data_IF_902317413701
#
_entry.id   IF_902317413701
#
_cell.length_a   1.000
_cell.length_b   1.000
_cell.length_c   1.000
_cell.angle_alpha   90.00
_cell.angle_beta   90.00
_cell.angle_gamma   90.00
#
_symmetry.space_group_name_H-M   'P 1'
#
loop_
_entity.id
_entity.type
_entity.pdbx_description
1 polymer ?
#
# COMPACT_ATOMS: atom_id res chain seq x y z
N UNK A 1 -54.95 20.03 59.56
CA UNK A 1 -54.11 20.95 58.91
C UNK A 1 -53.34 21.00 59.09
N UNK A 2 -51.72 20.23 58.13
CA UNK A 2 -50.36 20.69 58.08
C UNK A 2 -49.53 20.57 57.28
N UNK A 3 -49.34 21.51 56.19
CA UNK A 3 -48.84 20.81 55.02
C UNK A 3 -47.73 20.99 54.91
N UNK A 4 -47.33 19.52 54.13
CA UNK A 4 -46.02 18.89 54.12
C UNK A 4 -45.06 19.41 52.69
N UNK A 5 -44.56 20.91 53.33
CA UNK A 5 -43.69 21.37 52.01
C UNK A 5 -42.50 20.73 51.51
N UNK A 6 -42.48 20.14 50.11
CA UNK A 6 -41.77 19.43 49.36
C UNK A 6 -40.09 19.44 49.53
N UNK A 7 -38.94 18.97 49.79
CA UNK A 7 -37.90 19.32 50.15
C UNK A 7 -37.54 19.32 48.83
N UNK A 8 -37.34 20.79 47.98
CA UNK A 8 -36.54 20.97 47.05
C UNK A 8 -35.21 20.29 46.74
N UNK A 9 -34.21 19.25 45.88
CA UNK A 9 -33.23 18.88 46.04
C UNK A 9 -32.07 19.97 46.03
N UNK A 10 -31.70 20.14 46.71
CA UNK A 10 -30.45 21.59 46.45
C UNK A 10 -29.34 20.84 45.41
N UNK A 11 -29.06 20.79 44.28
CA UNK A 11 -28.15 20.31 43.61
C UNK A 11 -27.13 21.13 43.72
N UNK A 12 -25.45 21.10 44.01
CA UNK A 12 -24.59 21.89 43.82
C UNK A 12 -24.14 22.51 42.32
N UNK A 13 -23.64 23.80 42.83
CA UNK A 13 -23.75 24.23 40.95
C UNK A 13 -22.42 23.36 40.59
N UNK A 14 -21.58 22.75 40.97
CA UNK A 14 -20.44 21.93 40.52
C UNK A 14 -21.12 20.67 39.48
N UNK A 15 -22.23 19.82 40.58
CA UNK A 15 -22.72 18.84 39.77
C UNK A 15 -23.69 19.37 38.48
N UNK A 16 -23.90 20.62 38.83
CA UNK A 16 -24.81 20.95 37.57
C UNK A 16 -23.64 21.18 35.96
N UNK A 17 -22.62 21.93 36.39
CA UNK A 17 -21.45 22.12 35.67
C UNK A 17 -21.24 21.04 35.18
N UNK A 18 -20.94 19.43 35.97
CA UNK A 18 -20.63 18.32 35.56
C UNK A 18 -21.61 17.52 34.60
N UNK A 19 -22.95 18.11 34.99
CA UNK A 19 -24.01 17.41 34.29
C UNK A 19 -23.89 18.30 32.69
N UNK A 20 -23.61 19.54 32.69
CA UNK A 20 -24.31 20.32 31.39
C UNK A 20 -22.99 19.64 30.72
N UNK A 21 -21.10 19.42 31.52
CA UNK A 21 -20.10 19.15 30.47
C UNK A 21 -20.78 17.39 29.88
N UNK A 22 -20.76 16.59 30.58
CA UNK A 22 -21.30 15.22 30.38
C UNK A 22 -22.27 15.19 29.23
N UNK A 23 -23.31 15.92 29.66
CA UNK A 23 -24.13 15.84 28.40
C UNK A 23 -24.16 16.88 27.24
N UNK A 24 -23.36 17.59 27.17
CA UNK A 24 -22.43 18.38 25.64
C UNK A 24 -21.39 17.73 25.32
N UNK A 25 -20.72 16.69 25.90
CA UNK A 25 -19.95 15.72 25.42
C UNK A 25 -20.87 14.53 24.46
N UNK A 26 -21.59 14.17 25.29
CA UNK A 26 -23.10 13.25 24.55
C UNK A 26 -23.43 13.64 23.76
N UNK A 27 -24.17 14.89 23.72
CA UNK A 27 -24.63 15.12 22.71
C UNK A 27 -23.63 15.82 21.47
N UNK A 28 -22.68 16.10 21.50
CA UNK A 28 -21.35 16.04 20.48
C UNK A 28 -21.21 14.85 19.64
N UNK A 29 -20.86 13.60 20.59
CA UNK A 29 -20.61 12.44 20.12
C UNK A 29 -21.85 11.69 19.54
N UNK A 30 -23.08 11.75 19.50
CA UNK A 30 -23.91 11.52 19.49
C UNK A 30 -24.08 12.64 17.76
N UNK A 31 -24.07 13.44 17.68
CA UNK A 31 -23.82 14.75 16.48
C UNK A 31 -22.75 13.85 15.36
N UNK A 32 -21.61 13.57 15.75
CA UNK A 32 -20.95 13.12 14.81
C UNK A 32 -20.96 11.64 14.24
N UNK A 33 -21.77 11.10 15.48
CA UNK A 33 -21.79 9.31 14.78
C UNK A 33 -22.81 9.84 14.11
N UNK A 34 -24.23 10.51 14.32
CA UNK A 34 -25.76 10.91 13.15
C UNK A 34 -25.15 11.99 11.96
N UNK A 35 -24.38 12.45 11.87
CA UNK A 35 -24.85 13.67 11.31
C UNK A 35 -23.17 13.66 10.19
N UNK A 36 -22.20 13.18 10.45
CA UNK A 36 -20.90 12.91 9.88
C UNK A 36 -20.56 11.53 9.64
N UNK A 37 -21.11 10.17 9.61
CA UNK A 37 -20.84 9.39 9.89
C UNK A 37 -19.28 8.99 8.94
N UNK A 38 -19.28 9.46 7.96
CA UNK A 38 -18.14 9.61 7.29
C UNK A 38 -16.93 10.26 7.32
N UNK A 39 -17.06 11.27 8.63
CA UNK A 39 -15.73 11.73 9.10
C UNK A 39 -15.57 11.24 10.32
N UNK A 40 -16.51 10.59 11.38
CA UNK A 40 -16.08 9.76 12.01
C UNK A 40 -15.37 8.24 11.94
N UNK A 41 -15.74 7.99 10.29
CA UNK A 41 -15.07 6.84 9.73
C UNK A 41 -13.83 6.95 9.71
N UNK A 42 -13.21 8.58 9.03
CA UNK A 42 -12.17 8.25 8.45
C UNK A 42 -10.90 8.87 9.40
N UNK A 43 -11.68 9.74 10.51
CA UNK A 43 -10.70 9.86 11.70
C UNK A 43 -10.30 8.29 12.16
N UNK A 44 -11.30 7.47 12.76
CA UNK A 44 -11.40 6.20 13.19
C UNK A 44 -10.30 4.81 12.23
N UNK A 45 -10.65 4.93 10.80
CA UNK A 45 -9.58 4.33 9.81
C UNK A 45 -8.24 5.20 9.63
N UNK A 46 -8.10 6.21 10.02
CA UNK A 46 -6.44 6.99 10.52
C UNK A 46 -6.40 6.93 11.72
N UNK A 47 -7.02 6.59 12.78
CA UNK A 47 -6.10 5.96 13.67
C UNK A 47 -5.65 4.51 13.89
N UNK A 48 -6.96 4.11 13.28
CA UNK A 48 -5.92 2.48 12.94
C UNK A 48 -5.17 2.22 11.64
N UNK A 49 -4.77 2.16 10.76
CA UNK A 49 -3.91 2.77 10.12
C UNK A 49 -2.73 2.94 11.02
N UNK A 50 -2.68 4.27 11.63
CA UNK A 50 -1.23 4.47 12.44
C UNK A 50 -0.98 4.00 13.08
N UNK A 51 -1.78 2.95 13.90
CA UNK A 51 -1.58 2.02 15.18
C UNK A 51 -1.09 0.80 14.66
N UNK A 52 -1.47 0.20 13.12
CA UNK A 52 -0.87 -1.09 12.47
C UNK A 52 0.42 -0.84 11.71
N UNK A 53 0.64 1.02 11.44
CA UNK A 53 1.89 0.82 10.87
C UNK A 53 2.74 1.08 12.14
N UNK A 54 2.71 1.13 12.93
CA UNK A 54 3.72 1.70 14.60
C UNK A 54 3.81 -0.24 14.73
N UNK A 55 2.94 -0.90 14.94
CA UNK A 55 2.49 -2.81 14.95
C UNK A 55 4.12 -3.09 13.88
N UNK A 56 3.91 -2.83 12.81
CA UNK A 56 4.10 -3.22 11.48
C UNK A 56 5.76 -3.03 11.50
N UNK A 57 6.22 -1.65 11.85
CA UNK A 57 7.28 -1.15 12.01
C UNK A 57 7.87 -1.92 13.23
N UNK A 58 7.13 -2.15 14.46
CA UNK A 58 7.86 -2.39 15.34
C UNK A 58 8.30 -4.29 15.24
N UNK A 59 7.34 -5.02 14.17
CA UNK A 59 8.03 -6.52 14.15
C UNK A 59 8.92 -6.53 13.48
N UNK A 60 9.02 -5.34 12.01
CA UNK A 60 9.86 -5.75 11.14
C UNK A 60 11.59 -5.34 11.59
N UNK A 61 11.42 -4.73 12.90
CA UNK A 61 12.66 -4.20 13.55
C UNK A 61 13.08 -5.47 14.80
N UNK A 62 11.83 -6.06 14.71
CA UNK A 62 12.40 -7.21 16.09
C UNK A 62 12.75 -8.25 15.06
N UNK A 63 11.88 -9.01 13.82
CA UNK A 63 12.87 -9.40 12.71
C UNK A 63 14.31 -9.08 12.47
N UNK A 64 14.38 -8.13 12.30
CA UNK A 64 15.54 -7.68 11.53
C UNK A 64 16.78 -8.22 13.07
N UNK A 65 16.69 -7.38 13.95
CA UNK A 65 17.18 -7.53 15.25
C UNK A 65 17.57 -9.02 15.50
N UNK A 66 16.92 -9.97 15.30
CA UNK A 66 16.55 -11.11 15.46
C UNK A 66 17.16 -11.88 14.90
N UNK A 67 17.17 -11.60 13.72
CA UNK A 67 18.33 -12.02 12.33
C UNK A 67 20.03 -11.47 12.79
N UNK A 68 20.23 -10.31 12.75
CA UNK A 68 21.28 -10.07 13.33
C UNK A 68 22.20 -10.95 14.18
N UNK A 69 21.19 -10.63 15.86
CA UNK A 69 21.32 -11.26 16.97
C UNK A 69 21.80 -12.30 16.62
N UNK A 70 21.27 -13.61 15.76
CA UNK A 70 21.01 -14.74 15.11
C UNK A 70 22.51 -15.08 14.62
N UNK A 71 23.04 -14.18 13.41
CA UNK A 71 24.17 -14.26 12.75
C UNK A 71 25.30 -14.03 13.97
N UNK A 72 25.21 -13.05 14.82
CA UNK A 72 26.48 -12.91 16.10
C UNK A 72 26.36 -13.82 16.80
N UNK A 73 25.61 -15.03 17.22
CA UNK A 73 25.75 -15.86 18.20
C UNK A 73 26.38 -16.83 17.79
N UNK A 74 27.22 -16.99 16.99
CA UNK A 74 28.61 -17.88 16.29
C UNK A 74 30.20 -17.30 16.80
N UNK A 75 30.03 -15.81 17.31
CA UNK A 75 31.55 -15.47 17.90
C UNK A 75 30.91 -14.87 19.08
N UNK A 76 31.57 -15.90 20.46
CA UNK A 76 31.56 -14.66 21.57
C UNK A 76 32.58 -12.98 21.23
N UNK A 77 32.00 -11.92 22.27
CA UNK A 77 32.62 -11.58 22.01
C UNK A 77 31.54 -9.76 22.42
N UNK A 78 31.66 -9.60 23.70
CA UNK A 78 31.10 -8.21 23.88
C UNK A 78 32.18 -7.13 23.67
N UNK A 79 31.78 -6.26 23.00
CA UNK A 79 32.40 -4.82 22.47
C UNK A 79 31.35 -3.75 21.83
N UNK A 80 31.00 -2.88 22.49
CA UNK A 80 30.40 -2.17 21.32
C UNK A 80 31.58 -0.93 21.26
N UNK A 81 32.07 -0.53 20.19
CA UNK A 81 32.88 0.58 19.95
C UNK A 81 31.62 1.88 19.29
N UNK A 82 31.62 3.02 20.60
CA UNK A 82 30.93 4.12 19.56
C UNK A 82 31.71 4.50 18.88
N UNK A 83 31.31 5.51 17.99
CA UNK A 83 32.44 6.42 17.05
C UNK A 83 31.85 7.09 16.23
N UNK A 84 31.08 7.93 16.20
CA UNK A 84 30.69 8.52 14.97
C UNK A 84 31.90 9.04 14.18
N UNK A 85 31.62 8.80 12.75
CA UNK A 85 32.82 9.85 11.92
C UNK A 85 31.93 9.86 10.75
N UNK A 86 31.28 11.41 10.27
CA UNK A 86 30.37 11.77 8.95
C UNK A 86 31.64 12.07 7.88
N UNK A 87 31.80 11.59 6.65
CA UNK A 87 31.64 11.83 5.64
C UNK A 87 30.88 11.07 4.78
N UNK A 88 30.18 11.92 3.69
CA UNK A 88 29.17 11.89 2.97
C UNK A 88 28.92 10.08 2.17
N UNK A 89 28.12 9.32 3.43
CA UNK A 89 27.68 8.17 2.63
C UNK A 89 26.35 8.44 2.70
N UNK A 90 25.68 8.59 0.55
CA UNK A 90 24.11 8.80 1.20
C UNK A 90 23.43 7.94 1.82
N UNK A 91 23.47 7.91 3.22
CA UNK A 91 23.15 6.42 4.04
C UNK A 91 21.65 5.87 3.25
N UNK A 92 22.11 5.07 2.67
CA UNK A 92 21.06 3.91 2.62
C UNK A 92 20.28 4.15 3.67
N UNK A 93 18.61 4.01 3.76
CA UNK A 93 18.12 4.27 4.71
C UNK A 93 18.33 3.04 5.71
N UNK A 94 18.63 2.75 6.94
CA UNK A 94 18.69 1.21 7.72
C UNK A 94 17.48 0.20 7.43
N UNK A 95 16.47 0.50 6.90
CA UNK A 95 15.55 -0.31 6.42
C UNK A 95 15.50 -1.30 5.22
N UNK A 96 16.29 -1.34 4.50
CA UNK A 96 16.66 -1.77 3.25
C UNK A 96 17.72 -3.32 4.04
N UNK A 97 17.37 -4.36 2.94
CA UNK A 97 18.57 -5.58 3.43
C UNK A 97 19.76 -5.06 2.32
N UNK A 98 20.96 -5.84 3.52
CA UNK A 98 22.06 -5.55 2.31
C UNK A 98 22.45 -6.02 1.27
N UNK A 99 23.12 -5.64 0.61
CA UNK A 99 23.29 -6.49 -1.34
C UNK A 99 23.85 -7.74 -1.10
N UNK A 100 24.64 -8.46 0.13
CA UNK A 100 24.72 -9.72 -0.02
C UNK A 100 23.67 -10.69 0.75
N UNK A 101 22.60 -9.82 0.79
CA UNK A 101 21.25 -11.09 0.98
C UNK A 101 21.05 -11.78 0.13
N UNK A 102 20.71 -13.54 0.75
CA UNK A 102 20.66 -14.53 0.48
C UNK A 102 19.24 -14.99 0.44
N UNK A 103 18.79 -14.68 -0.51
CA UNK A 103 17.03 -14.99 -0.85
C UNK A 103 16.43 -16.50 -0.68
N UNK A 104 15.83 -17.28 -0.37
CA UNK A 104 16.03 -18.49 -0.42
C UNK A 104 14.57 -19.06 -1.09
N UNK A 105 14.18 -19.79 -1.84
CA UNK A 105 12.84 -20.07 -2.41
C UNK A 105 11.85 -20.52 -1.47
N UNK A 106 12.07 -21.41 0.11
CA UNK A 106 11.11 -21.47 0.72
C UNK A 106 10.87 -19.98 1.77
N UNK A 107 11.65 -19.30 1.65
CA UNK A 107 10.97 -17.85 2.57
C UNK A 107 10.30 -16.76 1.98
N UNK A 108 9.39 -15.96 2.49
CA UNK A 108 8.40 -15.23 1.64
C UNK A 108 9.88 -13.71 1.30
N UNK A 109 9.58 -13.65 -0.07
CA UNK A 109 10.09 -12.40 -0.26
C UNK A 109 10.41 -11.38 0.85
N UNK A 110 11.50 -10.48 0.95
CA UNK A 110 11.29 -8.92 1.89
C UNK A 110 10.58 -8.30 0.97
N UNK A 111 10.02 -7.51 1.64
CA UNK A 111 8.89 -6.33 1.35
C UNK A 111 9.76 -4.98 0.97
N UNK A 112 10.73 -4.63 1.78
CA UNK A 112 11.74 -3.79 1.12
C UNK A 112 13.46 -4.59 0.46
N UNK A 113 13.55 -4.43 -0.57
CA UNK A 113 14.81 -5.11 -1.16
C UNK A 113 15.12 -4.07 -2.03
N UNK A 114 16.94 -4.70 -1.75
CA UNK A 114 17.92 -3.68 -2.17
C UNK A 114 18.09 -3.38 -3.28
N UNK A 115 17.40 -3.75 -4.63
CA UNK A 115 17.37 -3.54 -6.13
C UNK A 115 15.91 -2.94 -6.39
N UNK A 116 15.44 -2.17 -5.57
CA UNK A 116 14.63 -0.79 -5.15
C UNK A 116 15.21 0.52 -5.06
N UNK A 117 15.71 0.75 -6.33
CA UNK A 117 16.24 2.27 -6.41
C UNK A 117 15.67 3.33 -6.55
N UNK A 118 14.39 3.67 -6.29
CA UNK A 118 13.76 4.89 -5.98
C UNK A 118 13.09 5.26 -7.05
N UNK A 119 13.63 6.69 -7.44
CA UNK A 119 13.71 7.15 -8.79
C UNK A 119 13.28 6.28 -10.09
N UNK A 120 12.49 5.96 -11.17
CA UNK A 120 12.55 5.92 -12.09
C UNK A 120 12.57 6.84 -13.25
N UNK A 121 13.27 6.46 -14.14
CA UNK A 121 13.83 7.55 -15.48
C UNK A 121 12.30 7.23 -16.67
N UNK A 122 11.05 8.11 -16.82
CA UNK A 122 9.95 7.69 -17.06
C UNK A 122 10.07 8.33 -18.79
N UNK A 123 10.39 6.44 -19.67
CA UNK A 123 10.08 6.91 -21.41
C UNK A 123 8.86 7.50 -21.55
N UNK A 124 8.27 8.09 -22.22
CA UNK A 124 7.07 7.94 -22.82
C UNK A 124 6.92 8.05 -24.28
N UNK A 125 8.31 7.61 -24.89
CA UNK A 125 8.19 7.69 -26.15
C UNK A 125 7.35 6.66 -26.72
N UNK A 126 6.58 6.68 -27.70
CA UNK A 126 5.36 5.57 -28.40
C UNK A 126 6.60 4.54 -28.68
N UNK A 127 5.74 3.11 -28.22
CA UNK A 127 6.10 1.64 -28.66
C UNK A 127 5.09 0.58 -28.94
N UNK A 128 5.39 0.13 -29.92
CA UNK A 128 3.94 -1.02 -30.02
C UNK A 128 4.25 -2.18 -28.88
N UNK A 129 2.53 -2.82 -29.21
CA UNK A 129 2.84 -4.21 -28.29
C UNK A 129 3.62 -5.24 -28.66
N UNK A 130 4.18 -5.20 -30.24
CA UNK A 130 5.28 -6.23 -30.57
C UNK A 130 6.35 -6.25 -30.31
N UNK A 131 7.20 -4.68 -30.01
CA UNK A 131 7.83 -4.34 -29.40
C UNK A 131 8.27 -4.64 -28.01
N UNK A 132 7.27 -4.24 -27.50
CA UNK A 132 7.23 -4.98 -25.89
C UNK A 132 7.39 -6.38 -26.11
N UNK A 133 6.33 -7.23 -26.35
CA UNK A 133 6.73 -8.39 -26.20
C UNK A 133 7.99 -9.16 -26.65
N UNK A 134 8.69 -8.53 -27.61
CA UNK A 134 10.00 -8.74 -27.89
C UNK A 134 10.99 -8.28 -27.02
N UNK A 135 11.12 -7.23 -26.44
CA UNK A 135 11.63 -6.51 -25.24
C UNK A 135 11.14 -7.53 -23.79
N UNK A 136 10.69 -8.12 -23.64
CA UNK A 136 10.44 -9.08 -22.61
C UNK A 136 10.22 -10.27 -22.73
N UNK A 137 10.55 -11.30 -24.00
CA UNK A 137 10.71 -11.93 -24.18
C UNK A 137 11.94 -13.29 -23.51
N UNK A 138 12.11 -12.74 -22.38
CA UNK A 138 13.27 -12.91 -22.01
C UNK A 138 12.93 -13.08 -20.47
N UNK A 139 12.01 -12.37 -20.08
CA UNK A 139 11.71 -12.25 -18.53
C UNK A 139 10.72 -13.20 -18.16
N UNK A 140 10.59 -14.11 -19.07
CA UNK A 140 9.90 -15.40 -18.31
C UNK A 140 8.26 -15.09 -18.02
N UNK A 141 7.55 -14.23 -18.59
CA UNK A 141 6.21 -13.23 -18.59
C UNK A 141 5.06 -14.92 -19.47
N UNK A 142 4.23 -15.67 -18.64
CA UNK A 142 4.03 -16.02 -18.89
C UNK A 142 2.59 -15.10 -19.36
N UNK A 143 1.79 -16.74 -20.42
CA UNK A 143 0.29 -15.96 -21.05
C UNK A 143 -0.67 -15.08 -20.57
N UNK A 144 -1.22 -14.40 -20.49
CA UNK A 144 -2.02 -13.20 -19.79
C UNK A 144 -1.53 -12.29 -18.81
N UNK A 145 0.25 -12.19 -19.19
CA UNK A 145 1.28 -11.28 -18.74
C UNK A 145 1.03 -11.71 -17.45
N UNK A 146 1.12 -12.93 -16.99
CA UNK A 146 1.41 -14.06 -15.30
C UNK A 146 3.04 -14.03 -15.13
N UNK A 147 3.21 -13.58 -14.11
CA UNK A 147 4.77 -13.71 -13.53
C UNK A 147 4.70 -13.73 -12.13
N UNK A 148 5.82 -14.58 -11.52
CA UNK A 148 6.18 -15.25 -10.33
C UNK A 148 7.77 -14.90 -10.13
N UNK A 149 8.24 -15.28 -8.65
CA UNK A 149 9.77 -14.99 -8.38
C UNK A 149 9.42 -16.42 -8.43
N UNK A 150 11.13 -16.82 -8.98
CA UNK A 150 11.37 -18.46 -8.61
C UNK A 150 12.26 -18.42 -7.95
N UNK A 151 12.76 -17.31 -7.27
CA UNK A 151 14.30 -17.11 -6.11
C UNK A 151 13.34 -16.95 -4.75
N UNK A 152 12.21 -16.87 -4.68
CA UNK A 152 11.10 -16.83 -3.06
C UNK A 152 10.07 -16.52 -3.18
N UNK A 153 9.29 -17.16 -1.75
CA UNK A 153 7.87 -17.27 -2.24
C UNK A 153 7.58 -15.51 -2.21
N UNK A 154 6.45 -15.29 -2.84
CA UNK A 154 5.80 -13.80 -3.32
C UNK A 154 4.90 -14.06 -2.08
N UNK A 155 4.93 -12.40 -1.42
CA UNK A 155 4.37 -12.14 0.15
C UNK A 155 2.87 -11.75 -0.97
N UNK A 156 2.72 -11.24 -1.70
CA UNK A 156 1.65 -11.05 -2.45
C UNK A 156 1.08 -11.78 -3.75
N UNK A 157 0.08 -12.08 -4.37
CA UNK A 157 -0.48 -12.48 -5.65
C UNK A 157 -1.43 -11.35 -6.16
N UNK A 158 -1.00 -10.36 -7.15
CA UNK A 158 -1.61 -9.01 -7.75
C UNK A 158 -2.51 -9.34 -8.75
N UNK A 159 -3.82 -9.28 -9.12
CA UNK A 159 -4.54 -8.80 -9.90
C UNK A 159 -4.42 -7.37 -10.20
N UNK A 160 -4.02 -6.97 -11.15
CA UNK A 160 -4.13 -6.13 -12.08
C UNK A 160 -4.77 -5.57 -12.87
N UNK A 161 -5.87 -4.59 -12.59
CA UNK A 161 -7.58 -4.07 -13.23
C UNK A 161 -6.71 -3.02 -13.92
N UNK A 162 -7.04 -3.05 -15.14
CA UNK A 162 -7.35 -2.01 -15.89
C UNK A 162 -8.23 -1.32 -16.92
N UNK A 163 -8.67 -0.58 -16.67
CA UNK A 163 -10.12 0.09 -17.31
C UNK A 163 -10.19 0.46 -18.48
N UNK A 164 -10.25 -0.03 -19.53
CA UNK A 164 -9.42 0.17 -20.95
C UNK A 164 -10.86 0.70 -21.71
N UNK A 165 -10.46 1.47 -22.81
CA UNK A 165 -11.09 1.79 -24.38
C UNK A 165 -10.53 2.52 -24.80
N UNK A 166 -9.88 2.66 -25.89
CA UNK A 166 -9.40 3.05 -27.26
C UNK A 166 -8.15 3.93 -26.91
N UNK A 167 -7.37 3.14 -25.69
CA UNK A 167 -6.35 3.81 -25.12
C UNK A 167 -4.85 3.01 -25.64
N UNK A 168 -4.87 2.68 -27.06
CA UNK A 168 -3.97 1.35 -27.61
C UNK A 168 -2.34 2.38 -27.39
N UNK A 169 -2.33 3.47 -27.65
CA UNK A 169 -0.90 3.84 -27.65
C UNK A 169 0.00 3.99 -26.00
N UNK A 170 -1.06 3.74 -24.78
CA UNK A 170 -0.81 4.02 -23.44
C UNK A 170 -0.44 2.85 -23.17
N UNK A 171 -0.93 1.23 -23.69
CA UNK A 171 -1.03 0.58 -22.89
C UNK A 171 0.39 -0.52 -23.42
N UNK A 172 0.81 0.07 -24.10
CA UNK A 172 2.72 -0.57 -24.53
C UNK A 172 3.45 0.24 -23.44
N UNK A 173 3.16 1.11 -22.93
CA UNK A 173 4.02 2.39 -22.23
C UNK A 173 3.86 1.58 -21.04
N UNK A 174 2.46 1.75 -20.34
CA UNK A 174 2.39 1.53 -19.43
C UNK A 174 3.39 -0.02 -19.01
N UNK A 175 2.91 -1.11 -19.78
CA UNK A 175 4.03 -2.28 -19.88
C UNK A 175 5.26 -2.06 -19.43
N UNK A 176 5.98 -1.43 -20.21
CA UNK A 176 7.35 -0.78 -20.46
C UNK A 176 7.85 -0.30 -19.06
N UNK A 177 7.30 -0.13 -18.45
CA UNK A 177 7.43 0.40 -16.96
C UNK A 177 6.65 -0.45 -15.87
N UNK A 178 5.89 -0.95 -15.89
CA UNK A 178 5.24 -1.77 -14.83
C UNK A 178 5.33 -3.23 -14.83
N UNK A 179 6.26 -3.66 -15.94
CA UNK A 179 6.51 -4.91 -15.98
C UNK A 179 7.71 -5.18 -14.87
N UNK A 180 8.81 -4.16 -15.49
CA UNK A 180 9.91 -4.57 -14.63
C UNK A 180 9.92 -3.70 -12.96
N UNK A 181 9.06 -2.88 -12.78
CA UNK A 181 9.34 -2.00 -11.16
C UNK A 181 8.46 -2.99 -10.62
N UNK A 182 7.38 -4.33 -11.06
CA UNK A 182 6.49 -5.16 -10.33
C UNK A 182 7.59 -6.74 -10.25
N UNK A 183 8.24 -6.65 -10.77
CA UNK A 183 9.32 -8.00 -11.06
C UNK A 183 10.42 -7.87 -9.98
N UNK A 184 10.81 -6.44 -10.23
CA UNK A 184 12.17 -5.74 -8.91
C UNK A 184 11.09 -5.91 -7.57
N UNK A 185 10.00 -5.90 -7.52
CA UNK A 185 9.07 -5.50 -5.94
C UNK A 185 8.67 -7.13 -5.76
N UNK A 186 9.49 -8.52 -6.62
CA UNK A 186 9.12 -10.03 -6.29
C UNK A 186 7.36 -10.15 -6.10
N UNK A 187 7.00 -9.67 -6.89
CA UNK A 187 5.24 -9.92 -6.89
C UNK A 187 4.67 -10.96 -7.82
N UNK A 188 3.91 -11.87 -7.26
CA UNK A 188 3.46 -12.49 -8.44
C UNK A 188 2.48 -11.84 -8.74
N UNK A 189 2.01 -11.50 -10.13
CA UNK A 189 0.97 -10.71 -10.74
C UNK A 189 0.59 -10.95 -12.26
N UNK A 190 -0.72 -10.63 -12.16
CA UNK A 190 -1.26 -10.49 -13.70
C UNK A 190 -1.94 -9.43 -13.87
N UNK A 191 -1.87 -9.12 -15.84
CA UNK A 191 -2.76 -7.96 -15.82
C UNK A 191 -3.86 -7.92 -16.43
N UNK A 192 -5.16 -7.40 -16.16
CA UNK A 192 -6.56 -8.00 -16.49
C UNK A 192 -6.47 -6.64 -16.96
N UNK A 193 -7.37 -6.96 -18.55
CA UNK A 193 -7.29 -5.20 -19.34
C UNK A 193 -8.59 -5.19 -19.83
N UNK A 194 -9.86 -4.98 -18.99
CA UNK A 194 -10.96 -4.70 -18.97
C UNK A 194 -11.50 -3.88 -20.07
N UNK A 195 -11.67 -4.09 -21.18
CA UNK A 195 -12.48 -3.48 -22.48
C UNK A 195 -14.03 -3.41 -22.26
N UNK A 196 -14.24 -1.46 -22.00
CA UNK A 196 -15.83 -1.25 -22.36
C UNK A 196 -16.03 -1.28 -24.14
N UNK A 197 -16.53 -2.29 -24.14
CA UNK A 197 -17.27 -2.46 -25.47
C UNK A 197 -18.80 -1.62 -25.95
N UNK A 198 -18.79 -0.90 -27.23
CA UNK A 198 -19.87 0.20 -27.67
C UNK A 198 -18.86 1.82 -27.62
N UNK A 199 -20.88 2.00 -27.77
CA UNK A 199 -20.38 3.53 -27.76
C UNK A 199 -20.67 4.79 -26.72
N UNK A 200 -21.17 3.78 -25.76
CA UNK A 200 -21.65 4.38 -24.05
C UNK A 200 -21.03 5.33 -23.12
N UNK A 201 -21.32 5.74 -22.69
CA UNK A 201 -20.30 6.64 -21.50
C UNK A 201 -19.42 5.79 -20.94
N UNK A 202 -18.11 5.97 -21.15
CA UNK A 202 -17.15 5.25 -19.92
C UNK A 202 -17.72 5.34 -18.83
N UNK A 203 -17.60 4.12 -18.73
CA UNK A 203 -17.76 3.86 -16.66
C UNK A 203 -16.47 2.60 -16.05
N UNK A 204 -16.03 3.51 -15.71
CA UNK A 204 -14.71 3.53 -14.69
C UNK A 204 -14.67 2.27 -13.78
N UNK A 205 -15.71 2.39 -13.09
CA UNK A 205 -16.16 1.84 -11.65
C UNK A 205 -17.00 0.67 -12.15
N UNK A 206 -17.28 0.41 -13.14
CA UNK A 206 -18.09 -0.40 -13.02
C UNK A 206 -17.50 -1.25 -13.71
N UNK A 207 -15.67 -1.24 -15.03
CA UNK A 207 -14.79 -2.43 -15.09
C UNK A 207 -14.44 -2.66 -14.55
N UNK A 208 -13.78 -1.81 -13.54
CA UNK A 208 -13.37 -2.46 -12.24
C UNK A 208 -14.11 -3.59 -11.18
N UNK A 209 -15.30 -3.40 -10.92
CA UNK A 209 -15.96 -4.43 -10.65
C UNK A 209 -16.35 -5.67 -11.16
N UNK A 210 -16.47 -5.83 -13.02
CA UNK A 210 -16.39 -7.06 -13.73
C UNK A 210 -15.00 -7.12 -13.71
N UNK A 211 -13.47 -6.33 -13.52
CA UNK A 211 -12.17 -7.16 -13.42
C UNK A 211 -12.14 -7.56 -12.48
N UNK A 212 -12.62 -7.19 -11.21
CA UNK A 212 -12.42 -7.72 -9.76
C UNK A 212 -12.90 -9.77 -9.82
N UNK A 213 -14.31 -9.66 -10.48
CA UNK A 213 -15.51 -10.71 -10.75
C UNK A 213 -14.51 -11.91 -11.32
N UNK A 214 -13.91 -11.71 -12.71
CA UNK A 214 -13.20 -12.09 -14.16
C UNK A 214 -12.29 -12.56 -12.87
N UNK A 215 -11.00 -11.66 -12.62
CA UNK A 215 -9.57 -12.29 -12.11
C UNK A 215 -10.03 -13.26 -10.75
N UNK A 216 -11.21 -12.90 -10.11
CA UNK A 216 -10.97 -13.85 -9.14
C UNK A 216 -12.07 -15.42 -9.29
N UNK A 217 -12.22 -15.06 -11.22
CA UNK A 217 -12.09 -16.54 -11.59
C UNK A 217 -11.12 -17.48 -11.90
N UNK A 218 -10.29 -16.92 -12.48
CA UNK A 218 -9.26 -17.12 -13.15
C UNK A 218 -7.58 -17.41 -11.90
N UNK A 219 -7.87 -16.76 -11.11
CA UNK A 219 -6.73 -17.10 -10.06
C UNK A 219 -6.86 -16.99 -8.35
N UNK A 220 -6.37 -17.43 -7.69
CA UNK A 220 -6.78 -16.83 -6.10
C UNK A 220 -5.64 -15.92 -5.79
N UNK A 221 -6.40 -14.85 -6.22
CA UNK A 221 -5.68 -13.95 -6.00
C UNK A 221 -5.80 -12.76 -3.99
N UNK A 222 -4.73 -12.28 -3.92
CA UNK A 222 -4.49 -11.76 -2.28
C UNK A 222 -5.11 -10.48 -2.61
N UNK A 223 -4.17 -10.20 -3.41
CA UNK A 223 -4.03 -8.23 -3.75
C UNK A 223 -5.03 -7.95 -5.22
N UNK A 224 -5.43 -6.97 -4.84
CA UNK A 224 -6.13 -6.16 -6.53
C UNK A 224 -5.79 -4.84 -6.43
N UNK A 225 -5.28 -3.88 -7.38
CA UNK A 225 -5.12 -3.07 -7.88
C UNK A 225 -5.82 -2.91 -9.07
N UNK A 226 -6.49 -1.21 -8.52
CA UNK A 226 -7.02 -0.64 -9.77
C UNK A 226 -6.53 0.08 -10.32
N UNK A 227 -5.87 -0.15 -11.29
CA UNK A 227 -4.66 1.27 -12.23
C UNK A 227 -5.86 1.61 -13.48
N UNK A 228 -5.17 3.01 -13.74
CA UNK A 228 -5.57 3.63 -14.87
C UNK A 228 -4.20 3.43 -15.57
N UNK A 229 -4.53 3.05 -17.15
CA UNK A 229 -3.62 3.07 -17.86
C UNK A 229 -2.71 4.01 -18.20
N UNK A 230 -2.84 5.23 -17.87
CA UNK A 230 -2.17 6.46 -18.24
C UNK A 230 -1.31 7.12 -16.55
N UNK A 231 -1.56 6.76 -15.67
CA UNK A 231 -0.54 6.28 -14.74
C UNK A 231 0.61 5.38 -14.29
N UNK A 232 1.74 6.12 -14.73
CA UNK A 232 3.32 5.23 -14.28
C UNK A 232 4.08 5.87 -13.27
N UNK A 233 4.13 5.09 -11.94
CA UNK A 233 4.57 5.38 -11.15
C UNK A 233 6.29 5.83 -11.16
N UNK A 234 6.48 6.42 -10.58
CA UNK A 234 7.63 7.58 -11.01
C UNK A 234 9.24 6.86 -9.68
N UNK A 235 8.24 5.99 -8.88
CA UNK A 235 9.64 5.29 -8.35
C UNK A 235 9.17 3.67 -7.46
N UNK A 236 10.19 3.10 -7.73
CA UNK A 236 10.00 1.45 -7.47
C UNK A 236 9.93 1.27 -6.52
N UNK A 237 10.06 2.11 -5.06
CA UNK A 237 9.61 2.06 -3.87
C UNK A 237 8.30 2.03 -3.51
N UNK A 238 7.18 2.53 -4.44
CA UNK A 238 6.25 2.48 -4.30
C UNK A 238 5.66 0.97 -4.40
N UNK A 239 5.80 0.49 -3.31
CA UNK A 239 5.51 -0.98 -3.00
C UNK A 239 3.89 -1.63 -3.82
N UNK A 240 3.85 -2.26 -4.58
CA UNK A 240 2.17 -2.78 -5.06
C UNK A 240 2.00 -3.94 -4.79
N UNK A 241 1.92 -4.17 -3.55
CA UNK A 241 1.70 -5.05 -2.46
C UNK A 241 0.39 -4.33 -1.72
N UNK A 242 -0.36 -5.29 -1.33
CA UNK A 242 -1.59 -4.86 -0.30
C UNK A 242 -1.63 -4.37 1.27
N UNK A 243 -1.50 -4.22 2.03
CA UNK A 243 -1.72 -4.05 3.40
C UNK A 243 -3.14 -4.68 4.12
N UNK A 244 -2.51 -4.12 5.42
CA UNK A 244 -4.02 -4.35 6.48
C UNK A 244 -5.75 -3.59 5.72
N UNK A 245 -5.02 -2.65 5.06
CA UNK A 245 -6.09 -1.30 4.73
C UNK A 245 -5.87 -1.20 3.20
N UNK A 246 -6.93 -0.51 2.79
CA UNK A 246 -7.00 0.09 1.20
C UNK A 246 -5.98 1.18 1.22
N UNK A 247 -5.01 1.34 -0.15
CA UNK A 247 -4.10 2.12 -0.15
C UNK A 247 -4.07 2.52 -1.43
N UNK A 248 -3.93 4.39 -1.03
CA UNK A 248 -4.08 4.99 -2.63
C UNK A 248 -2.46 5.12 -2.86
N UNK A 249 -1.95 4.58 -4.26
CA UNK A 249 -0.88 4.97 -4.86
C UNK A 249 -0.45 6.43 -5.49
N UNK A 250 -1.52 6.76 -6.13
CA UNK A 250 -1.51 7.88 -6.66
C UNK A 250 -1.37 9.08 -5.91
N UNK A 251 -0.52 9.01 -5.05
CA UNK A 251 -0.82 10.42 -3.94
C UNK A 251 -0.37 11.74 -4.59
N UNK A 252 0.90 11.75 -5.34
CA UNK A 252 1.27 13.12 -6.13
C UNK A 252 1.40 12.57 -7.33
N UNK A 253 0.93 13.75 -8.40
CA UNK A 253 0.67 13.72 -10.04
C UNK A 253 1.48 14.70 -10.42
N UNK A 254 2.12 14.60 -11.38
CA UNK A 254 2.73 15.19 -12.17
C UNK A 254 2.02 16.60 -12.78
N UNK A 255 0.33 16.29 -13.15
CA UNK A 255 -0.01 17.10 -13.78
C UNK A 255 -0.77 17.65 -12.57
N UNK A 256 -0.17 17.54 -11.39
CA UNK A 256 -0.94 19.10 -10.36
C UNK A 256 0.23 19.24 -9.78
N UNK A 257 1.84 18.68 -10.56
CA UNK A 257 2.92 19.69 -10.02
C UNK A 257 3.25 18.73 -8.40
N UNK A 258 3.10 17.82 -8.71
CA UNK A 258 2.86 17.45 -7.12
C UNK A 258 2.88 17.88 -5.76
N UNK A 259 1.90 18.91 -6.29
CA UNK A 259 0.60 19.62 -5.19
C UNK A 259 -0.25 18.90 -4.48
#
# INVERSE_FOLDING_TARGET
MRPLFGRLLRVSNRSIFAFIFFFSLSSSCLYFVYVAPGIANTYLFMVQAQGIMLRDNVRTIGNILRQYTNKNSTLNGTDYPDGTNSTDFTAQSTMYLPENFTISPHLPCPEKLPFMRGPIDINMSEITLEEIHQQFSDMDIGPGGHWKPTDCTPRWKVAILIPFRNRHEHLPIFFRHLIPMLQRQRLEFSFYVIEQAGTQTFNRAMLFNVGFKEAMKDRKWDCVIFHDVDHIPENDRNYYGCGEMPRHFAEKLDKYMYM
#
